data_IF_492147158582
#
_entry.id   IF_492147158582
#
_cell.length_a   1.000
_cell.length_b   1.000
_cell.length_c   1.000
_cell.angle_alpha   90.00
_cell.angle_beta   90.00
_cell.angle_gamma   90.00
#
_symmetry.space_group_name_H-M   'P 1'
#
loop_
_entity.id
_entity.type
_entity.pdbx_description
1 polymer ?
#
# COMPACT_ATOMS: atom_id res chain seq x y z
N UNK A 1 41.67 22.41 2.61
CA UNK A 1 40.58 21.73 2.19
C UNK A 1 39.65 22.45 1.14
N UNK A 2 39.53 21.76 0.29
CA UNK A 2 39.14 22.12 -0.90
C UNK A 2 38.36 20.97 -1.39
N UNK A 3 37.40 20.33 -0.66
CA UNK A 3 36.33 19.24 -0.98
C UNK A 3 34.87 19.48 -0.82
N UNK A 4 34.56 21.06 -0.83
CA UNK A 4 33.37 20.89 0.00
C UNK A 4 32.51 21.86 -1.55
N UNK A 5 33.51 21.96 -2.38
CA UNK A 5 32.72 23.18 -3.64
C UNK A 5 32.40 22.16 -4.70
N UNK A 6 32.60 21.25 -4.87
CA UNK A 6 32.39 20.15 -5.99
C UNK A 6 30.79 19.34 -5.96
N UNK A 7 29.88 20.46 -4.45
CA UNK A 7 28.86 19.18 -4.70
C UNK A 7 27.62 19.85 -5.17
N UNK A 8 28.14 21.45 -5.49
CA UNK A 8 27.16 22.26 -6.07
C UNK A 8 27.24 22.39 -7.86
N UNK A 9 28.15 21.61 -8.85
CA UNK A 9 27.89 21.27 -9.88
C UNK A 9 27.83 20.40 -10.77
N UNK A 10 27.03 19.45 -9.86
CA UNK A 10 26.38 18.30 -10.80
C UNK A 10 24.81 18.81 -10.21
N UNK A 11 24.17 19.99 -10.86
CA UNK A 11 22.86 19.72 -11.77
C UNK A 11 23.31 18.90 -12.56
N UNK A 12 23.03 17.33 -11.76
CA UNK A 12 22.46 16.43 -12.69
C UNK A 12 21.35 16.84 -12.62
N UNK A 13 20.41 17.34 -13.59
CA UNK A 13 19.33 17.11 -14.09
C UNK A 13 19.30 15.75 -14.54
N UNK A 14 19.02 14.77 -13.62
CA UNK A 14 18.76 13.59 -14.02
C UNK A 14 16.95 14.31 -14.01
N UNK A 15 16.84 13.90 -15.49
CA UNK A 15 15.01 13.09 -15.73
C UNK A 15 14.81 12.04 -14.71
N UNK A 16 14.32 12.72 -13.77
CA UNK A 16 13.25 12.10 -13.02
C UNK A 16 11.97 12.10 -13.70
N UNK A 17 12.47 10.87 -14.42
CA UNK A 17 11.05 10.43 -15.18
C UNK A 17 9.83 10.55 -13.85
N UNK A 18 9.14 11.51 -14.30
CA UNK A 18 7.83 11.51 -13.20
C UNK A 18 6.89 10.52 -13.56
N UNK A 19 7.59 9.54 -13.02
CA UNK A 19 6.53 7.74 -13.52
C UNK A 19 5.26 8.53 -13.22
N UNK A 20 4.17 8.77 -14.06
CA UNK A 20 2.80 8.56 -14.12
C UNK A 20 2.35 7.85 -13.05
N UNK A 21 2.61 7.64 -11.60
CA UNK A 21 1.96 6.92 -10.68
C UNK A 21 0.24 7.27 -11.25
N UNK A 22 -0.33 5.85 -12.37
CA UNK A 22 -1.68 5.85 -12.52
C UNK A 22 -2.15 4.99 -11.82
N UNK A 23 -3.02 5.77 -10.81
CA UNK A 23 -3.68 4.93 -9.74
C UNK A 23 -4.24 3.86 -9.91
N UNK A 24 -4.16 2.49 -10.09
CA UNK A 24 -5.56 1.64 -10.27
C UNK A 24 -6.22 0.72 -9.40
N UNK A 25 -7.44 1.79 -10.06
CA UNK A 25 -8.69 1.67 -8.90
C UNK A 25 -9.61 -0.06 -9.11
N UNK A 26 -8.73 -0.86 -10.11
CA UNK A 26 -9.32 -1.90 -10.52
C UNK A 26 -8.55 -2.85 -9.32
N UNK A 27 -8.87 -3.52 -9.00
CA UNK A 27 -8.20 -5.01 -8.06
C UNK A 27 -7.89 -5.83 -9.18
N UNK A 28 -8.55 -6.28 -9.98
CA UNK A 28 -7.95 -7.06 -10.99
C UNK A 28 -7.00 -6.80 -11.66
N UNK A 29 -7.18 -5.44 -12.11
CA UNK A 29 -5.94 -4.56 -12.71
C UNK A 29 -4.33 -4.58 -12.02
N UNK A 30 -4.83 -4.28 -10.56
CA UNK A 30 -3.70 -4.88 -9.92
C UNK A 30 -2.81 -5.58 -9.85
N UNK A 31 -3.64 -6.75 -9.49
CA UNK A 31 -3.46 -8.00 -9.21
C UNK A 31 -2.78 -8.21 -10.44
N UNK A 32 -3.13 -8.25 -11.79
CA UNK A 32 -2.47 -8.37 -13.56
C UNK A 32 -1.22 -7.44 -13.21
N UNK A 33 -0.86 -6.45 -12.58
CA UNK A 33 0.40 -5.73 -12.61
C UNK A 33 1.32 -6.27 -12.05
N UNK A 34 0.89 -7.00 -10.77
CA UNK A 34 1.70 -7.38 -9.61
C UNK A 34 1.79 -9.11 -9.70
N UNK A 35 1.49 -9.40 -10.91
CA UNK A 35 1.40 -11.12 -11.42
C UNK A 35 0.73 -12.18 -10.29
N UNK A 36 -0.23 -11.24 -9.48
CA UNK A 36 -0.77 -11.93 -8.22
C UNK A 36 -1.66 -12.95 -8.60
N UNK A 37 -1.71 -14.13 -7.77
CA UNK A 37 -2.21 -15.23 -8.49
C UNK A 37 -4.07 -14.79 -8.34
N UNK A 38 -4.59 -15.60 -9.42
CA UNK A 38 -6.09 -15.51 -9.51
C UNK A 38 -6.68 -16.21 -8.90
N UNK A 39 -6.57 -17.07 -7.77
CA UNK A 39 -7.15 -17.79 -6.78
C UNK A 39 -8.58 -17.29 -6.21
N UNK A 40 -9.17 -17.03 -5.53
CA UNK A 40 -10.12 -16.68 -3.99
C UNK A 40 -9.85 -18.01 -3.14
N UNK A 41 -9.25 -18.03 -1.86
CA UNK A 41 -9.38 -18.52 -1.18
C UNK A 41 -10.69 -18.99 -0.54
N UNK A 42 -11.65 -18.03 -1.06
CA UNK A 42 -12.88 -17.99 -0.21
C UNK A 42 -13.89 -19.20 -0.96
N UNK A 43 -13.64 -18.60 -2.64
CA UNK A 43 -14.03 -19.68 -3.34
C UNK A 43 -13.87 -21.18 -3.67
N UNK A 44 -12.97 -21.14 -2.97
CA UNK A 44 -11.55 -22.97 -3.15
C UNK A 44 -12.59 -23.61 -1.93
N UNK A 45 -13.15 -22.88 -1.10
CA UNK A 45 -13.87 -23.67 0.29
C UNK A 45 -12.69 -23.77 1.83
N UNK A 46 -11.41 -23.00 1.19
CA UNK A 46 -10.34 -23.23 2.28
C UNK A 46 -10.86 -22.32 3.40
N UNK A 47 -12.33 -21.34 3.42
CA UNK A 47 -12.39 -20.63 4.55
C UNK A 47 -14.18 -20.96 4.83
N UNK A 48 -14.27 -22.42 4.03
CA UNK A 48 -15.84 -22.69 4.50
C UNK A 48 -16.15 -22.83 6.22
N UNK A 49 -15.23 -22.71 6.62
CA UNK A 49 -15.53 -22.65 8.09
C UNK A 49 -15.36 -21.20 8.60
N UNK A 50 -15.11 -20.51 8.00
CA UNK A 50 -14.58 -19.11 8.37
C UNK A 50 -16.35 -18.70 8.61
N UNK A 51 -16.52 -17.90 10.24
CA UNK A 51 -17.96 -17.16 10.42
C UNK A 51 -17.30 -15.62 10.73
N UNK A 52 -17.46 -14.58 9.84
CA UNK A 52 -17.11 -13.77 10.33
C UNK A 52 -18.09 -12.98 11.69
N UNK A 53 -16.54 -12.59 12.47
CA UNK A 53 -17.44 -12.18 14.16
C UNK A 53 -18.46 -11.59 14.15
N UNK A 54 -19.65 -12.09 15.07
CA UNK A 54 -20.83 -11.04 15.24
C UNK A 54 -20.26 -9.72 15.50
N UNK A 55 -20.93 -8.34 14.90
CA UNK A 55 -20.76 -6.93 15.16
C UNK A 55 -20.74 -6.97 17.03
N UNK A 56 -20.19 -6.10 17.35
CA UNK A 56 -20.00 -6.10 18.79
C UNK A 56 -21.56 -5.66 19.01
N UNK A 57 -22.36 -6.07 19.58
CA UNK A 57 -23.84 -5.64 20.60
C UNK A 57 -23.74 -4.31 21.17
N UNK A 58 -22.41 -3.98 21.13
CA UNK A 58 -22.02 -2.60 22.42
C UNK A 58 -21.04 -1.82 21.76
N UNK A 59 -21.19 -0.41 21.19
CA UNK A 59 -20.48 0.29 20.63
C UNK A 59 -19.34 1.02 21.20
N UNK A 60 -18.60 0.19 21.22
CA UNK A 60 -17.03 0.11 22.05
C UNK A 60 -16.99 1.82 22.12
N UNK A 61 -16.78 2.91 22.81
CA UNK A 61 -16.01 4.34 22.42
C UNK A 61 -14.82 4.03 21.86
N UNK A 62 -14.96 5.43 21.32
CA UNK A 62 -13.54 5.52 20.39
C UNK A 62 -12.19 6.23 21.54
N UNK A 63 -11.28 5.61 22.51
CA UNK A 63 -10.76 5.84 23.22
C UNK A 63 -9.21 6.71 22.84
N UNK A 64 -9.50 7.81 22.64
CA UNK A 64 -7.73 8.64 22.22
C UNK A 64 -6.71 8.29 22.81
N UNK A 65 -6.06 7.87 22.33
CA UNK A 65 -4.30 7.43 23.10
C UNK A 65 -3.88 8.26 22.85
N UNK A 66 -4.13 9.63 23.94
CA UNK A 66 -2.91 10.45 24.45
C UNK A 66 -1.85 10.02 24.69
N UNK A 67 -0.76 9.99 24.11
CA UNK A 67 0.59 9.72 24.46
C UNK A 67 0.87 11.16 25.27
N UNK A 68 0.76 10.89 26.99
CA UNK A 68 1.55 11.86 27.75
C UNK A 68 2.97 11.66 27.49
#
# INVERSE_FOLDING_TARGET
>A
MQHLDAMSASRHEGDREEGVYRTLTNIEELRAVLQLPNYSLITEGLFSNFQLPREPAVNIEDINHLSN
#
